data_IF_453047250358
#
_entry.id   IF_453047250358
#
_cell.length_a   1.000
_cell.length_b   1.000
_cell.length_c   1.000
_cell.angle_alpha   90.00
_cell.angle_beta   90.00
_cell.angle_gamma   90.00
#
_symmetry.space_group_name_H-M   'P 1'
#
loop_
_entity.id
_entity.type
_entity.pdbx_description
1 polymer ?
#
# COMPACT_ATOMS: atom_id res chain seq x y z
N UNK A 1 10.27 12.88 -21.52
CA UNK A 1 10.96 11.95 -20.67
C UNK A 1 11.25 10.67 -21.67
N UNK A 2 12.44 10.49 -22.00
CA UNK A 2 12.96 10.17 -23.31
C UNK A 2 12.90 8.12 -22.39
N UNK A 3 13.21 7.90 -21.30
CA UNK A 3 13.53 6.53 -21.20
C UNK A 3 12.47 5.97 -20.55
N UNK A 4 10.84 7.35 -20.20
CA UNK A 4 9.97 6.84 -19.02
C UNK A 4 10.42 5.94 -17.55
N UNK A 5 11.53 5.96 -17.29
CA UNK A 5 11.92 4.79 -16.32
C UNK A 5 11.76 5.98 -15.13
N UNK A 6 11.46 5.21 -14.31
CA UNK A 6 11.49 5.31 -12.52
C UNK A 6 12.61 4.30 -11.70
N UNK A 7 13.91 4.92 -11.49
CA UNK A 7 15.12 3.77 -11.09
C UNK A 7 15.29 4.27 -9.70
N UNK A 8 15.29 3.24 -8.45
CA UNK A 8 15.55 3.43 -7.10
C UNK A 8 16.96 2.66 -7.31
N UNK A 9 17.65 3.45 -7.19
CA UNK A 9 19.73 3.37 -6.94
C UNK A 9 20.30 2.97 -5.87
N UNK A 10 19.37 1.78 -5.83
CA UNK A 10 20.04 1.32 -4.40
C UNK A 10 20.18 -0.20 -5.20
N UNK A 11 21.34 -1.23 -4.69
CA UNK A 11 20.99 -2.62 -5.04
C UNK A 11 19.98 -3.73 -4.12
N UNK A 12 19.82 -4.41 -5.80
CA UNK A 12 18.38 -5.62 -4.45
C UNK A 12 18.68 -6.06 -3.82
N UNK A 13 20.19 -6.41 -3.28
CA UNK A 13 20.48 -6.64 -1.93
C UNK A 13 20.27 -6.03 -0.30
N UNK A 14 20.25 -4.62 -0.85
CA UNK A 14 19.66 -3.59 0.12
C UNK A 14 18.58 -3.53 0.22
N UNK A 15 17.51 -3.40 -1.07
CA UNK A 15 15.79 -3.68 -0.93
C UNK A 15 15.56 -5.12 -0.18
N UNK A 16 15.78 -5.82 -0.19
CA UNK A 16 15.62 -7.29 0.13
C UNK A 16 16.04 -7.31 2.04
N UNK A 17 17.00 -6.55 2.04
CA UNK A 17 17.37 -6.34 3.58
C UNK A 17 16.46 -5.35 4.02
N UNK A 18 16.13 -4.44 3.60
CA UNK A 18 14.97 -3.17 4.19
C UNK A 18 13.63 -4.02 4.00
N UNK A 19 13.10 -4.57 3.22
CA UNK A 19 12.14 -5.50 3.40
C UNK A 19 11.82 -6.58 4.33
N UNK A 20 13.17 -7.21 4.76
CA UNK A 20 13.01 -8.88 5.69
C UNK A 20 13.57 -7.55 7.28
N UNK A 21 13.80 -6.47 7.17
CA UNK A 21 13.89 -5.42 8.61
C UNK A 21 12.40 -4.58 8.80
N UNK A 22 11.55 -4.71 7.63
CA UNK A 22 10.42 -3.93 8.21
C UNK A 22 9.25 -4.90 8.35
N UNK A 23 9.86 -6.24 7.44
CA UNK A 23 8.92 -7.36 7.51
C UNK A 23 8.72 -8.16 9.26
N UNK A 24 10.22 -7.75 9.71
CA UNK A 24 10.46 -8.01 11.09
C UNK A 24 9.27 -7.55 12.02
N UNK A 25 9.28 -6.32 11.80
CA UNK A 25 8.55 -5.35 12.86
C UNK A 25 6.99 -5.75 13.02
N UNK A 26 6.60 -7.04 12.28
CA UNK A 26 5.17 -7.87 12.57
C UNK A 26 3.79 -7.06 12.45
N UNK A 27 3.28 -6.47 13.20
CA UNK A 27 1.57 -5.54 13.21
C UNK A 27 2.16 -4.15 13.28
N UNK A 28 3.11 -3.70 13.40
CA UNK A 28 3.48 -2.48 12.69
C UNK A 28 4.22 -2.64 11.76
N UNK A 29 4.87 -3.24 10.91
CA UNK A 29 5.59 -3.32 9.66
C UNK A 29 4.44 -2.35 8.67
N UNK A 30 4.99 -1.51 7.66
CA UNK A 30 4.02 -0.80 6.20
C UNK A 30 3.49 0.38 7.55
N UNK A 31 3.63 0.16 8.56
CA UNK A 31 2.63 1.26 9.32
C UNK A 31 3.17 2.50 9.49
N UNK A 32 2.34 4.16 9.42
CA UNK A 32 3.59 5.18 10.06
C UNK A 32 3.52 5.31 11.47
N UNK A 33 4.39 5.62 11.28
CA UNK A 33 4.90 5.72 13.02
C UNK A 33 4.85 7.04 13.71
N UNK A 34 4.23 8.43 13.38
CA UNK A 34 4.64 9.46 14.21
C UNK A 34 3.17 10.18 13.23
N UNK A 35 2.46 9.72 11.85
CA UNK A 35 1.67 10.40 11.22
C UNK A 35 0.26 10.04 12.13
N UNK A 36 -0.52 11.55 12.43
CA UNK A 36 -1.24 11.96 12.98
C UNK A 36 -2.42 12.27 12.34
N UNK A 37 -3.26 11.32 11.20
CA UNK A 37 -4.56 11.71 10.69
C UNK A 37 -5.90 11.22 10.91
N UNK A 38 -6.81 11.89 11.14
CA UNK A 38 -8.38 11.34 11.59
C UNK A 38 -8.80 10.38 9.84
N UNK A 39 -9.07 10.03 10.30
CA UNK A 39 -9.48 9.18 9.02
C UNK A 39 -10.99 8.85 9.50
N UNK A 40 -12.07 9.32 8.39
CA UNK A 40 -13.98 9.05 8.73
C UNK A 40 -13.57 7.70 8.31
N UNK A 41 -14.68 7.00 8.91
CA UNK A 41 -15.57 5.99 8.61
C UNK A 41 -15.72 5.88 7.06
N UNK A 42 -16.48 6.83 6.49
CA UNK A 42 -15.93 6.71 5.01
C UNK A 42 -15.25 6.87 4.33
N UNK A 43 -13.86 7.31 4.67
CA UNK A 43 -12.59 7.30 3.81
C UNK A 43 -12.06 5.60 4.54
N UNK A 44 -12.47 5.00 5.41
CA UNK A 44 -11.95 3.48 5.94
C UNK A 44 -13.16 2.62 5.02
N UNK A 45 -14.02 2.69 4.87
CA UNK A 45 -14.76 1.76 3.61
C UNK A 45 -14.47 2.27 2.05
N UNK A 46 -13.82 3.74 2.13
CA UNK A 46 -14.00 3.74 0.13
C UNK A 46 -12.26 3.12 0.32
N UNK A 47 -11.35 2.94 1.02
CA UNK A 47 -10.33 2.39 1.39
C UNK A 47 -10.37 0.71 1.03
N UNK A 48 -11.38 0.23 1.35
CA UNK A 48 -11.95 -1.49 1.50
C UNK A 48 -11.69 -1.98 0.45
N UNK A 49 -12.48 -0.91 -0.35
CA UNK A 49 -13.03 -1.33 -1.85
C UNK A 49 -12.10 -0.58 -2.98
N UNK A 50 -10.77 -0.10 -3.22
CA UNK A 50 -10.41 0.62 -3.60
C UNK A 50 -9.00 0.46 -4.54
N UNK A 51 -9.27 -0.02 -6.47
CA UNK A 51 -8.13 -1.01 -7.08
C UNK A 51 -6.91 -0.08 -6.94
N UNK A 52 -5.58 -0.71 -7.52
CA UNK A 52 -4.85 0.43 -7.66
C UNK A 52 -4.91 1.39 -8.82
N UNK A 53 -4.44 2.64 -8.80
CA UNK A 53 -4.52 3.57 -9.60
C UNK A 53 -3.71 3.24 -11.16
N UNK A 54 -3.08 2.12 -11.30
CA UNK A 54 -2.98 1.81 -12.81
C UNK A 54 -3.77 0.76 -13.50
N UNK A 55 -4.78 0.40 -12.69
CA UNK A 55 -6.04 0.04 -12.82
C UNK A 55 -7.36 0.88 -12.97
N UNK A 56 -6.77 2.10 -12.95
CA UNK A 56 -8.10 3.24 -12.89
C UNK A 56 -8.50 3.86 -11.25
N UNK A 57 -8.02 3.27 -10.25
CA UNK A 57 -8.73 3.23 -9.03
C UNK A 57 -10.13 3.00 -8.82
N UNK A 58 -10.55 1.94 -9.22
CA UNK A 58 -11.84 1.91 -9.40
C UNK A 58 -12.68 0.73 -7.93
N UNK A 59 -13.70 1.28 -7.63
CA UNK A 59 -13.94 0.56 -6.46
C UNK A 59 -14.95 -1.35 -6.98
N UNK A 60 -14.33 -1.65 -6.55
CA UNK A 60 -14.41 -3.31 -6.59
C UNK A 60 -14.74 -3.79 -5.41
N UNK A 61 -16.22 -3.85 -5.32
CA UNK A 61 -17.16 -3.99 -3.99
C UNK A 61 -17.20 -5.62 -3.80
N UNK A 62 -16.58 -6.17 -4.40
CA UNK A 62 -16.88 -8.17 -4.31
C UNK A 62 -15.76 -8.23 -2.81
N UNK A 63 -14.43 -7.35 -2.86
CA UNK A 63 -13.93 -7.52 -1.74
C UNK A 63 -14.58 -6.95 -0.41
N UNK A 64 -15.62 -6.65 -0.20
CA UNK A 64 -16.33 -6.41 1.17
C UNK A 64 -18.12 -6.91 1.19
N UNK A 65 -18.32 -7.76 -0.01
CA UNK A 65 -19.68 -8.52 -0.05
C UNK A 65 -18.81 -9.76 0.89
N UNK A 66 -19.83 -10.14 1.42
CA UNK A 66 -20.40 -11.62 1.64
C UNK A 66 -20.95 -12.66 0.68
N UNK A 67 -19.81 -13.35 0.58
CA UNK A 67 -20.37 -14.87 -0.11
C UNK A 67 -21.74 -15.46 0.67
N UNK A 68 -22.67 -15.66 0.47
CA UNK A 68 -23.30 -16.51 1.41
C UNK A 68 -23.27 -18.31 0.40
#
# INVERSE_FOLDING_TARGET
IPERRIHLAVSDAELVQRRTEMESRGARAWKPVKRQRHVSVALRAYAAMTTSADTGAVRDVTQVERQD
#
